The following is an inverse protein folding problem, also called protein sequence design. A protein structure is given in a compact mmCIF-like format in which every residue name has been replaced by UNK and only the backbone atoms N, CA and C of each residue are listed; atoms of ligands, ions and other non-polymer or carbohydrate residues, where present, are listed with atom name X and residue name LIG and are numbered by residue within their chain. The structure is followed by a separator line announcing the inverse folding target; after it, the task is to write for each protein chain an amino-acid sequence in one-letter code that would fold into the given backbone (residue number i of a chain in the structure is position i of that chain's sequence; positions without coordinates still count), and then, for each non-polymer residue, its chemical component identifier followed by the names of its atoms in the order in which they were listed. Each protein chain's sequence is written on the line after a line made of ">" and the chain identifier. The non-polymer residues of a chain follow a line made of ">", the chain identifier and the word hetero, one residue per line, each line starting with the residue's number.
data_IF_112955589074
#
_entry.id   IF_112955589074
#
_cell.length_a   1.000
_cell.length_b   1.000
_cell.length_c   1.000
_cell.angle_alpha   90.00
_cell.angle_beta   90.00
_cell.angle_gamma   90.00
#
_symmetry.space_group_name_H-M   'P 1'
#
loop_
_entity.id
_entity.type
_entity.pdbx_description
1 polymer ?
#
# COMPACT_ATOMS: atom_id res chain seq x y z
N UNK A 1 3.06 6.28 13.12
CA UNK A 1 2.30 5.46 13.53
C UNK A 1 0.51 6.53 13.65
N UNK A 2 0.42 6.72 12.83
CA UNK A 2 -1.57 7.21 12.68
C UNK A 2 -2.27 6.64 11.25
N UNK A 3 -3.00 5.38 11.92
CA UNK A 3 -3.90 5.01 11.64
C UNK A 3 -3.90 3.75 11.88
N UNK A 4 -5.36 3.00 12.20
CA UNK A 4 -5.78 1.87 12.61
C UNK A 4 -5.39 0.50 11.93
N UNK A 5 -5.41 1.07 9.99
CA UNK A 5 -5.28 -0.06 9.35
C UNK A 5 -3.73 -0.27 8.99
N UNK A 6 -2.74 0.90 9.32
CA UNK A 6 -1.41 0.86 9.39
C UNK A 6 -0.71 -0.17 10.43
N UNK A 7 -2.21 0.06 12.10
CA UNK A 7 -1.52 -0.80 13.23
C UNK A 7 -2.07 -2.31 12.72
N UNK A 8 -3.21 -2.89 11.83
CA UNK A 8 -3.56 -3.77 11.60
C UNK A 8 -2.85 -4.61 11.03
N UNK A 9 -2.08 -3.83 9.57
CA UNK A 9 -1.19 -4.71 8.45
C UNK A 9 0.50 -5.13 10.06
N UNK A 10 0.72 -4.02 10.90
CA UNK A 10 1.99 -4.25 11.69
C UNK A 10 1.83 -5.76 12.45
N UNK A 11 0.58 -5.53 13.32
CA UNK A 11 0.01 -6.83 14.11
C UNK A 11 0.53 -7.93 13.47
N UNK A 12 -0.26 -8.06 11.93
CA UNK A 12 -0.14 -9.59 11.22
C UNK A 12 0.94 -9.72 10.67
N UNK A 13 1.80 -9.11 10.38
CA UNK A 13 3.30 -8.91 9.80
C UNK A 13 4.09 -9.42 11.21
N UNK A 14 4.18 -8.72 12.24
CA UNK A 14 4.62 -8.82 13.56
C UNK A 14 4.40 -10.37 14.42
N UNK A 15 3.05 -10.23 13.95
CA UNK A 15 2.57 -12.00 14.82
C UNK A 15 3.27 -13.38 14.02
N UNK A 16 3.43 -13.00 13.14
CA UNK A 16 4.30 -14.29 12.13
C UNK A 16 6.16 -14.00 12.75
N UNK A 17 6.09 -12.88 12.74
CA UNK A 17 7.83 -12.52 13.98
C UNK A 17 7.66 -13.30 15.18
N UNK A 18 6.80 -12.90 16.08
CA UNK A 18 6.40 -13.47 17.45
C UNK A 18 6.15 -14.78 17.22
N UNK A 19 5.46 -15.74 16.40
CA UNK A 19 5.72 -16.64 16.12
C UNK A 19 6.71 -17.80 15.54
N UNK A 20 7.98 -16.51 15.50
CA UNK A 20 9.25 -17.26 15.13
C UNK A 20 9.67 -17.78 13.67
N UNK A 21 8.73 -17.08 12.91
CA UNK A 21 9.29 -17.76 11.59
C UNK A 21 9.53 -16.94 10.59
N UNK A 22 9.30 -15.78 10.75
CA UNK A 22 10.26 -14.52 10.32
C UNK A 22 10.92 -13.90 10.67
N UNK A 23 11.78 -12.64 9.87
CA UNK A 23 12.37 -11.65 10.25
C UNK A 23 11.66 -10.63 10.49
N UNK A 24 11.80 -9.51 11.24
CA UNK A 24 11.25 -7.93 11.69
C UNK A 24 11.43 -6.84 10.37
N UNK A 25 13.19 -7.01 10.14
CA UNK A 25 13.40 -6.27 8.61
C UNK A 25 13.46 -6.76 7.63
N UNK A 26 13.95 -8.20 7.19
CA UNK A 26 14.15 -8.71 5.80
C UNK A 26 12.65 -8.80 5.41
N UNK A 27 11.76 -9.70 6.22
CA UNK A 27 10.46 -10.39 6.07
C UNK A 27 9.49 -9.36 5.86
N UNK A 28 9.32 -8.92 7.27
CA UNK A 28 7.90 -8.44 7.83
C UNK A 28 8.00 -6.78 7.21
N UNK A 29 8.70 -5.90 7.54
CA UNK A 29 8.98 -4.39 6.73
C UNK A 29 8.74 -4.48 5.27
N UNK A 30 9.85 -4.92 4.57
CA UNK A 30 10.46 -5.22 3.43
C UNK A 30 9.32 -5.83 2.44
N UNK A 31 8.39 -6.80 3.14
CA UNK A 31 7.68 -7.29 2.80
C UNK A 31 5.67 -6.37 2.41
N UNK A 32 5.92 -5.52 3.93
CA UNK A 32 4.61 -4.39 3.35
C UNK A 32 5.14 -3.47 2.49
N UNK A 33 6.00 -3.06 2.61
CA UNK A 33 6.24 -1.89 2.01
C UNK A 33 6.64 -2.38 0.11
N UNK A 34 6.37 -3.94 0.24
CA UNK A 34 6.34 -4.07 -1.18
C UNK A 34 5.34 -4.57 -1.70
N UNK A 35 4.28 -5.01 -0.80
CA UNK A 35 3.23 -4.77 -0.66
C UNK A 35 2.28 -3.87 -0.99
N UNK A 36 2.60 -2.72 -0.32
CA UNK A 36 2.29 -1.34 -0.80
C UNK A 36 2.51 -1.07 -2.39
N UNK A 37 3.58 -1.14 -2.89
CA UNK A 37 4.54 -0.89 -4.00
C UNK A 37 3.15 -1.52 -5.22
N UNK A 38 3.08 -3.05 -4.79
CA UNK A 38 1.79 -3.93 -5.66
C UNK A 38 1.10 -3.68 -5.59
N UNK A 39 -0.19 -2.92 -4.47
CA UNK A 39 -1.20 -2.45 -4.52
C UNK A 39 -1.30 -1.34 -5.04
N UNK A 40 -0.39 -0.37 -4.96
CA UNK A 40 -0.47 0.85 -6.07
C UNK A 40 -0.41 0.91 -6.94
N UNK A 41 0.00 -0.30 -7.88
CA UNK A 41 0.58 -0.38 -9.19
C UNK A 41 -1.18 -1.31 -9.92
N UNK A 42 -1.56 -1.99 -9.01
CA UNK A 42 -3.50 -2.93 -8.95
C UNK A 42 -3.89 -1.72 -9.19
N UNK A 43 -3.42 -0.49 -8.28
CA UNK A 43 -4.92 0.08 -8.22
C UNK A 43 -4.44 1.67 -9.21
N UNK A 44 -2.94 2.09 -10.20
CA UNK A 44 -3.07 2.41 -11.61
C UNK A 44 -3.66 1.62 -12.50
N UNK A 45 -3.42 0.66 -12.35
CA UNK A 45 -4.09 0.19 -13.85
C UNK A 45 -5.34 -0.08 -13.54
N UNK A 46 -6.03 0.09 -12.42
CA UNK A 46 -7.59 0.05 -12.28
C UNK A 46 -7.97 1.12 -13.10
N UNK A 47 -7.35 2.25 -12.31
CA UNK A 47 -7.38 3.85 -12.55
C UNK A 47 -7.75 4.01 -14.31
N UNK A 48 -7.02 3.00 -14.93
CA UNK A 48 -6.67 3.64 -16.35
C UNK A 48 -8.83 2.87 -17.01
N UNK A 49 -9.59 1.86 -16.06
CA UNK A 49 -10.63 1.61 -16.53
C UNK A 49 -12.14 2.23 -15.86
N UNK A 50 -11.65 3.46 -15.40
CA UNK A 50 -12.39 4.88 -14.90
C UNK A 50 -12.40 6.18 -16.11
N UNK A 51 -11.36 5.75 -16.67
CA UNK A 51 -11.40 6.75 -17.54
C UNK A 51 -12.09 6.88 -18.43
N UNK A 52 -12.90 8.01 -18.28
CA UNK A 52 -14.53 8.47 -18.88
C UNK A 52 -15.31 8.45 -18.29
N UNK A 53 -15.57 7.89 -16.42
CA UNK A 53 -16.66 8.30 -15.87
C UNK A 53 -16.15 9.52 -15.32
N UNK A 54 -17.35 10.71 -15.58
CA UNK A 54 -17.14 11.84 -15.46
C UNK A 54 -17.26 12.04 -14.09
N UNK A 55 -16.12 12.81 -13.45
CA UNK A 55 -15.40 12.78 -12.20
C UNK A 55 -14.38 12.16 -11.32
N UNK A 56 -14.03 10.88 -11.84
CA UNK A 56 -12.77 10.08 -11.60
C UNK A 56 -11.60 10.82 -11.82
N UNK A 57 -11.40 11.64 -10.43
CA UNK A 57 -9.74 12.14 -10.51
C UNK A 57 -8.36 11.07 -9.63
N UNK A 58 -8.30 10.01 -9.40
CA UNK A 58 -8.38 8.95 -8.83
C UNK A 58 -8.35 8.73 -7.51
N UNK A 59 -7.91 7.51 -6.53
CA UNK A 59 -7.80 7.52 -4.77
C UNK A 59 -6.23 8.49 -4.53
N UNK A 60 -6.86 8.98 -2.93
CA UNK A 60 -6.05 8.95 -2.56
C UNK A 60 -5.17 8.11 -1.51
N UNK A 61 -4.10 8.34 -1.57
CA UNK A 61 -3.29 7.07 -0.45
C UNK A 61 -1.91 7.67 0.19
N UNK A 62 -2.41 7.67 1.50
CA UNK A 62 -1.09 8.08 2.59
C UNK A 62 -0.14 6.85 2.47
N UNK A 63 1.03 6.46 2.45
CA UNK A 63 1.88 5.63 2.85
C UNK A 63 2.31 5.59 3.40
N UNK A 64 3.03 4.05 3.83
CA UNK A 64 3.71 3.83 4.98
C UNK A 64 4.76 4.91 5.44
N UNK A 65 5.71 5.20 4.60
CA UNK A 65 6.54 6.63 4.85
C UNK A 65 5.89 7.92 5.27
N UNK A 66 4.47 8.07 5.26
CA UNK A 66 3.71 9.15 5.47
C UNK A 66 3.66 10.03 4.20
N UNK A 67 4.18 10.17 2.85
CA UNK A 67 3.44 10.32 1.84
C UNK A 67 2.14 10.20 1.54
N UNK A 68 1.78 11.05 0.78
CA UNK A 68 0.21 10.97 0.31
C UNK A 68 0.22 11.26 -1.02
N UNK A 69 0.15 10.37 -1.96
CA UNK A 69 -0.08 10.19 -3.49
C UNK A 69 -1.55 10.09 -3.95
N UNK A 70 -1.61 10.43 -5.22
CA UNK A 70 -3.24 10.44 -5.75
C UNK A 70 -2.63 9.43 -6.74
N UNK A 71 -3.59 8.77 -6.98
CA UNK A 71 -3.15 7.61 -8.14
C UNK A 71 -4.54 7.20 -8.91
N UNK A 72 -4.04 8.57 -10.31
CA UNK A 72 -5.05 7.98 -11.21
C UNK A 72 -4.47 7.39 -12.69
N UNK A 73 -4.18 6.75 -12.73
CA UNK A 73 -3.37 5.84 -13.61
C UNK A 73 -2.76 6.02 -15.15
N UNK A 74 -2.23 7.95 -14.91
CA UNK A 74 -1.29 8.36 -15.88
C UNK A 74 0.03 8.08 -15.26
N UNK A 75 0.27 8.09 -14.01
CA UNK A 75 1.78 8.16 -13.55
C UNK A 75 2.62 6.86 -13.46
N UNK A 76 3.49 6.81 -14.04
CA UNK A 76 4.38 5.68 -14.36
C UNK A 76 5.42 6.37 -13.52
N UNK A 77 5.82 5.52 -12.23
CA UNK A 77 6.72 5.01 -11.42
C UNK A 77 8.40 4.40 -11.79
#
# INVERSE_FOLDING_TARGET
>A
MLGELNKLAANISEGRNMSGVHWRISDNLLGMLLGEQVAIEILSEAARTYAGINNFKGWSLTKFDGTTILINGSDFF
#
